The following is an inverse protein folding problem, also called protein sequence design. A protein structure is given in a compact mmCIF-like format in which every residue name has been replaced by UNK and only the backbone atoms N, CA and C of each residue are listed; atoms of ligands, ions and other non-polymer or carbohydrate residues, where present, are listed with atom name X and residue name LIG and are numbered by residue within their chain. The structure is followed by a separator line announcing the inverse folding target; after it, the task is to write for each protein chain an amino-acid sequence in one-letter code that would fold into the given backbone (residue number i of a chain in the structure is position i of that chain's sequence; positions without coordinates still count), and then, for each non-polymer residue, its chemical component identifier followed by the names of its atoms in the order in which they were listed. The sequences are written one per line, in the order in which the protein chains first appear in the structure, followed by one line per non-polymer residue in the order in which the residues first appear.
data_IF_246711264519
#
_entry.id   IF_246711264519
#
_cell.length_a   1.000
_cell.length_b   1.000
_cell.length_c   1.000
_cell.angle_alpha   90.00
_cell.angle_beta   90.00
_cell.angle_gamma   90.00
#
_symmetry.space_group_name_H-M   'P 1'
#
loop_
_entity.id
_entity.type
_entity.pdbx_description
1 polymer ?
#
# COMPACT_ATOMS: atom_id res chain seq x y z
N UNK A 1 15.58 6.43 6.61
CA UNK A 1 14.49 5.24 7.20
C UNK A 1 15.53 4.24 7.68
N UNK A 2 15.21 4.09 8.76
CA UNK A 2 16.37 2.97 9.77
C UNK A 2 16.02 1.17 9.49
N UNK A 3 16.80 1.11 8.70
CA UNK A 3 16.42 -0.50 8.42
C UNK A 3 15.36 -1.53 9.22
N UNK A 4 15.61 -1.32 10.46
CA UNK A 4 14.24 -1.75 10.72
C UNK A 4 12.88 -1.64 11.30
N UNK A 5 12.68 -0.18 10.92
CA UNK A 5 11.44 0.94 10.61
C UNK A 5 10.55 -0.42 8.86
N UNK A 6 11.50 -0.56 7.89
CA UNK A 6 11.64 -1.13 6.78
C UNK A 6 11.11 -2.51 7.35
N UNK A 7 11.70 -3.75 8.25
CA UNK A 7 11.54 -4.69 8.22
C UNK A 7 10.07 -4.95 8.76
N UNK A 8 9.86 -4.31 10.03
CA UNK A 8 8.79 -4.50 10.41
C UNK A 8 7.62 -3.63 9.56
N UNK A 9 7.61 -3.04 8.96
CA UNK A 9 6.30 -2.95 8.14
C UNK A 9 6.42 -3.69 6.59
N UNK A 10 7.33 -4.35 6.38
CA UNK A 10 7.69 -5.67 5.49
C UNK A 10 6.81 -7.15 6.15
N UNK A 11 7.63 -7.06 7.46
CA UNK A 11 6.80 -8.04 8.02
C UNK A 11 5.27 -8.40 8.78
N UNK A 12 4.63 -7.08 8.56
CA UNK A 12 3.21 -7.23 9.12
C UNK A 12 2.27 -7.25 7.85
N UNK A 13 3.03 -6.77 6.71
CA UNK A 13 2.17 -6.95 5.54
C UNK A 13 2.70 -8.26 4.86
N UNK A 14 3.75 -9.00 5.26
CA UNK A 14 3.80 -10.24 4.86
C UNK A 14 3.35 -11.02 5.63
N UNK A 15 2.93 -11.21 6.88
CA UNK A 15 2.78 -11.85 7.80
C UNK A 15 0.59 -11.82 7.36
N UNK A 16 0.46 -10.42 6.95
CA UNK A 16 -0.98 -10.49 6.71
C UNK A 16 -1.59 -11.02 5.28
N UNK A 17 -0.38 -10.85 3.97
CA UNK A 17 -0.39 -11.58 3.27
C UNK A 17 -0.54 -13.54 3.41
N UNK A 18 -0.07 -13.77 4.31
CA UNK A 18 0.65 -14.90 4.56
C UNK A 18 -0.85 -16.00 5.04
N UNK A 19 -1.30 -14.54 6.38
CA UNK A 19 -2.93 -15.24 6.92
C UNK A 19 -3.26 -15.48 6.14
N UNK A 20 -3.59 -13.92 5.21
CA UNK A 20 -4.79 -14.74 3.96
C UNK A 20 -4.90 -15.19 3.31
N UNK A 21 -3.83 -15.71 2.71
CA UNK A 21 -3.29 -17.11 1.58
C UNK A 21 -3.79 -18.31 2.14
N UNK A 22 -3.77 -18.85 3.45
CA UNK A 22 -4.01 -19.70 4.02
C UNK A 22 -5.85 -19.70 3.85
N UNK A 23 -6.56 -18.56 3.59
CA UNK A 23 -8.05 -18.68 3.78
C UNK A 23 -8.64 -19.08 2.40
N UNK A 24 -9.30 -20.14 1.92
CA UNK A 24 -9.51 -20.80 0.93
C UNK A 24 -9.96 -19.10 -0.05
N UNK A 25 -11.32 -18.85 0.47
CA UNK A 25 -11.83 -17.47 -0.12
C UNK A 25 -11.20 -16.39 -0.02
N UNK A 26 -10.01 -15.82 0.85
CA UNK A 26 -9.50 -15.10 0.11
C UNK A 26 -8.82 -15.57 -0.58
N UNK A 27 -7.99 -16.13 -1.37
CA UNK A 27 -7.41 -16.84 -2.83
C UNK A 27 -8.41 -16.78 -3.59
N UNK A 28 -9.61 -16.34 -3.97
CA UNK A 28 -10.73 -16.82 -4.52
C UNK A 28 -10.97 -15.40 -4.99
N UNK A 29 -11.16 -14.53 -4.24
CA UNK A 29 -10.97 -13.45 -4.45
C UNK A 29 -9.62 -12.48 -4.70
N UNK A 30 -8.92 -13.16 -4.28
CA UNK A 30 -7.37 -12.58 -5.42
C UNK A 30 -7.63 -13.10 -6.38
N UNK A 31 -8.19 -13.70 -6.71
CA UNK A 31 -8.36 -14.51 -8.16
C UNK A 31 -8.97 -14.09 -8.44
N UNK A 32 -10.35 -13.78 -8.55
CA UNK A 32 -11.57 -13.35 -9.20
C UNK A 32 -10.88 -11.42 -9.74
N UNK A 33 -10.30 -10.69 -8.62
CA UNK A 33 -9.83 -9.72 -8.42
C UNK A 33 -8.78 -9.26 -9.99
N UNK A 34 -7.71 -10.03 -10.21
CA UNK A 34 -6.83 -10.13 -11.23
C UNK A 34 -7.42 -10.76 -12.47
N UNK A 35 -9.03 -11.63 -12.28
CA UNK A 35 -9.39 -12.06 -13.55
C UNK A 35 -10.71 -10.96 -14.13
N UNK A 36 -10.75 -10.23 -13.09
CA UNK A 36 -11.85 -8.78 -13.52
C UNK A 36 -10.79 -8.16 -13.91
N UNK A 37 -11.12 -8.04 -15.79
CA UNK A 37 -10.07 -6.85 -16.51
C UNK A 37 -10.50 -5.28 -16.12
N UNK A 38 -11.72 -5.01 -15.54
CA UNK A 38 -12.15 -2.99 -14.69
C UNK A 38 -11.40 -3.43 -13.69
N UNK A 39 -10.84 -4.06 -12.82
CA UNK A 39 -10.46 -3.85 -11.64
C UNK A 39 -9.04 -3.50 -12.20
N UNK A 40 -8.09 -4.83 -13.31
CA UNK A 40 -7.05 -4.57 -13.53
C UNK A 40 -6.75 -2.87 -13.67
N UNK A 41 -7.53 -3.10 -14.78
CA UNK A 41 -7.50 -1.15 -15.39
C UNK A 41 -7.33 -0.55 -14.82
N UNK A 42 -7.93 -0.38 -13.51
CA UNK A 42 -7.87 0.84 -12.28
C UNK A 42 -6.88 0.36 -12.02
N UNK A 43 -6.12 -0.96 -11.22
CA UNK A 43 -5.06 -0.69 -10.81
C UNK A 43 -3.47 -0.69 -11.54
N UNK A 44 -3.79 -0.60 -13.03
CA UNK A 44 -3.08 0.05 -13.97
C UNK A 44 -2.71 1.20 -13.95
N UNK A 45 -4.25 1.90 -14.26
CA UNK A 45 -3.79 3.69 -13.68
C UNK A 45 -3.53 4.18 -12.90
N UNK A 46 -4.14 3.44 -11.31
CA UNK A 46 -3.18 4.00 -10.20
C UNK A 46 -1.85 4.10 -10.07
N UNK A 47 -1.28 2.27 -10.66
CA UNK A 47 0.16 2.28 -10.54
C UNK A 47 0.69 3.34 -11.49
N UNK A 48 0.38 3.43 -12.59
CA UNK A 48 0.67 4.72 -13.55
C UNK A 48 0.96 5.66 -12.97
N UNK A 49 0.02 6.25 -12.51
CA UNK A 49 -0.29 7.30 -11.56
C UNK A 49 0.78 7.70 -10.52
N UNK A 50 1.22 6.90 -9.68
CA UNK A 50 2.00 6.85 -8.37
C UNK A 50 3.64 6.70 -9.30
N UNK A 51 3.72 5.93 -10.01
CA UNK A 51 5.35 5.93 -11.28
C UNK A 51 5.36 7.19 -11.80
N UNK A 52 4.13 8.33 -12.43
CA UNK A 52 4.42 9.54 -13.16
C UNK A 52 4.40 10.72 -11.75
N UNK A 53 4.14 10.61 -10.59
CA UNK A 53 4.64 11.24 -8.87
C UNK A 53 5.88 11.02 -8.77
N UNK A 54 6.82 9.65 -8.85
CA UNK A 54 7.67 9.30 -8.44
C UNK A 54 8.34 9.82 -9.56
N UNK A 55 8.91 9.10 -10.65
CA UNK A 55 9.66 9.64 -11.45
C UNK A 55 9.74 10.87 -12.26
N UNK A 56 8.64 11.61 -12.51
CA UNK A 56 8.85 12.71 -13.02
C UNK A 56 8.48 14.26 -12.30
N UNK A 57 7.48 13.81 -11.80
CA UNK A 57 6.98 15.29 -10.76
C UNK A 57 7.73 15.26 -9.51
N UNK A 58 8.19 14.33 -8.85
CA UNK A 58 9.09 14.27 -7.86
C UNK A 58 10.62 14.64 -7.67
N UNK A 59 11.20 14.36 -9.10
CA UNK A 59 12.67 15.10 -9.00
C UNK A 59 12.81 16.30 -9.91
N UNK A 60 11.33 16.70 -10.41
CA UNK A 60 11.18 18.26 -10.79
C UNK A 60 11.31 19.42 -9.98
N UNK A 61 10.67 18.78 -8.93
CA UNK A 61 10.01 19.82 -8.00
C UNK A 61 11.32 19.80 -6.96
N UNK A 62 11.99 21.40 -7.03
CA UNK A 62 13.52 22.03 -5.90
C UNK A 62 12.79 22.18 -4.85
N UNK A 63 11.26 22.89 -4.95
CA UNK A 63 10.73 23.07 -3.09
C UNK A 63 10.99 21.68 -2.19
N UNK A 64 11.56 21.82 -1.48
CA UNK A 64 11.97 20.85 -0.37
C UNK A 64 10.67 20.30 0.59
N UNK A 65 9.41 21.36 1.00
CA UNK A 65 8.43 21.15 1.51
C UNK A 65 7.53 20.75 0.77
N UNK A 66 7.65 21.01 -0.73
CA UNK A 66 6.53 20.39 -1.85
C UNK A 66 6.94 18.75 -1.66
N UNK A 67 8.10 18.42 -2.06
CA UNK A 67 8.69 17.61 -2.29
C UNK A 67 8.69 16.39 -1.21
N UNK A 68 8.77 17.10 0.14
CA UNK A 68 8.30 16.15 1.25
C UNK A 68 6.29 15.91 1.31
N UNK A 69 5.69 16.72 0.64
CA UNK A 69 4.09 16.49 0.48
C UNK A 69 4.14 15.68 -0.54
N UNK A 70 4.71 15.67 -1.43
CA UNK A 70 4.38 14.61 -2.56
C UNK A 70 5.01 13.08 -2.37
N UNK A 71 5.98 13.09 -1.73
CA UNK A 71 6.34 11.65 -0.95
C UNK A 71 5.21 11.22 0.37
N UNK A 72 5.01 12.40 0.91
CA UNK A 72 3.32 12.11 1.60
C UNK A 72 2.64 11.64 1.37
N UNK A 73 2.23 12.03 0.70
CA UNK A 73 1.06 11.81 -0.82
C UNK A 73 1.28 10.24 -1.30
N UNK A 74 2.16 10.44 -1.80
CA UNK A 74 2.33 8.72 -2.26
C UNK A 74 2.51 7.30 -1.01
N UNK A 75 3.37 7.66 0.14
CA UNK A 75 2.64 6.95 0.74
C UNK A 75 1.31 6.47 1.57
N UNK A 76 0.79 7.37 1.83
CA UNK A 76 -1.12 7.54 2.23
C UNK A 76 -1.87 6.79 1.27
N UNK A 77 -1.03 7.13 -0.48
CA UNK A 77 -2.08 6.51 -1.62
C UNK A 77 -1.51 4.74 -1.73
N UNK A 78 -0.82 4.78 -1.34
CA UNK A 78 0.11 3.33 -1.44
C UNK A 78 -0.49 2.42 -0.18
N UNK A 79 -0.42 3.36 1.09
CA UNK A 79 -1.28 2.61 2.26
C UNK A 79 -2.72 2.08 2.16
N UNK A 80 -3.93 3.29 1.58
CA UNK A 80 -4.71 3.59 1.47
C UNK A 80 -5.00 2.27 -0.36
N UNK A 81 -4.49 2.00 -1.00
CA UNK A 81 -4.16 0.87 -2.18
C UNK A 81 -4.20 -0.65 -1.45
N UNK A 82 -3.50 -0.75 -0.41
CA UNK A 82 -3.24 -2.14 0.64
C UNK A 82 -4.42 -2.56 1.32
N UNK A 83 -5.02 -1.30 1.72
CA UNK A 83 -6.00 -1.15 3.01
C UNK A 83 -7.11 -1.74 1.43
N UNK A 84 -7.81 -1.05 0.99
CA UNK A 84 -8.74 -1.34 -0.67
C UNK A 84 -8.67 -2.85 -0.78
N UNK A 85 -7.51 -3.74 -1.03
CA UNK A 85 -7.29 -4.95 -1.76
C UNK A 85 -7.63 -5.82 -0.39
N UNK A 86 -6.92 -5.70 0.88
CA UNK A 86 -6.92 -6.09 2.08
C UNK A 86 -9.21 -6.47 2.27
N UNK A 87 -9.34 -5.21 2.40
CA UNK A 87 -11.39 -5.41 2.45
C UNK A 87 -11.28 -6.18 1.48
N UNK A 88 -11.62 -6.01 -0.16
CA UNK A 88 -11.81 -6.75 -1.14
C UNK A 88 -11.61 -7.98 -1.04
N UNK A 89 -10.61 -8.56 -0.55
CA UNK A 89 -10.69 -10.12 -0.53
C UNK A 89 -10.65 -10.51 0.75
N UNK A 90 -11.57 -9.99 1.54
CA UNK A 90 -12.31 -10.65 3.04
C UNK A 90 -11.39 -10.68 3.95
N UNK A 91 -10.43 -9.93 3.85
CA UNK A 91 -9.21 -9.81 5.28
C UNK A 91 -9.51 -8.49 6.16
N UNK A 92 -10.92 -8.66 6.99
CA UNK A 92 -11.52 -7.49 7.63
C UNK A 92 -10.90 -6.90 8.28
N UNK A 93 -10.21 -7.68 9.28
CA UNK A 93 -9.25 -7.02 10.22
C UNK A 93 -7.48 -6.72 9.84
N UNK A 94 -7.51 -7.15 8.52
CA UNK A 94 -5.92 -6.76 8.28
C UNK A 94 -6.00 -5.44 7.71
N UNK A 95 -6.63 -4.61 7.51
CA UNK A 95 -6.43 -2.94 7.11
C UNK A 95 -6.33 -2.44 8.10
N UNK A 96 -7.48 -2.72 9.36
CA UNK A 96 -6.76 -2.14 11.03
C UNK A 96 -4.93 -2.39 11.12
N UNK A 97 -4.45 -3.61 11.15
CA UNK A 97 -3.11 -3.37 11.41
C UNK A 97 -2.04 -3.18 10.60
N UNK A 98 -2.27 -2.97 9.27
CA UNK A 98 -1.43 -2.41 8.77
C UNK A 98 -1.49 -0.45 8.51
N UNK A 99 -2.57 -0.29 8.59
CA UNK A 99 -2.74 1.62 8.86
C UNK A 99 -1.92 1.27 10.33
N UNK A 100 -2.20 0.73 11.37
CA UNK A 100 -2.16 1.53 12.90
C UNK A 100 -0.39 0.65 12.52
N UNK A 101 0.24 -0.10 12.10
CA UNK A 101 1.46 -0.22 11.95
C UNK A 101 2.33 0.64 10.91
N UNK A 102 2.07 1.36 9.96
CA UNK A 102 1.93 1.98 9.07
C UNK A 102 2.41 3.35 9.74
N UNK A 103 1.13 3.96 10.64
CA UNK A 103 1.03 5.26 11.38
C UNK A 103 2.23 4.73 12.30
N UNK A 104 2.06 4.46 13.12
CA UNK A 104 3.53 3.81 14.55
C UNK A 104 4.75 4.25 13.58
N UNK A 105 5.36 3.26 12.35
CA UNK A 105 6.29 3.28 12.12
C UNK A 105 6.75 4.19 11.07
N UNK A 106 6.13 4.74 10.28
CA UNK A 106 6.37 5.65 9.60
C UNK A 106 5.61 7.62 9.81
N UNK A 107 4.44 7.64 10.77
CA UNK A 107 4.11 9.00 11.24
C UNK A 107 5.06 9.63 12.53
N UNK A 108 5.72 8.43 13.27
CA UNK A 108 6.23 9.16 14.28
C UNK A 108 5.10 9.20 15.59
N UNK A 109 4.97 8.18 16.47
CA UNK A 109 4.74 7.76 17.87
C UNK A 109 6.12 7.51 17.95
N UNK A 110 7.21 8.42 18.27
CA UNK A 110 7.95 8.35 18.89
C UNK A 110 9.36 9.67 18.28
#
# INVERSE_FOLDING_TARGET
MTLDKTIALTTVVAITFLAGYRKKSSREALKSLVSNKFWVINMLIIVCFILYVHYIELPETEDKEKRKKIIDSIKKGFLALVVAVLAEIHLTIAPFWVVYAFSYYMHGYA
#
